data_IF_789058135323
#
_entry.id   IF_789058135323
#
_cell.length_a   1.000
_cell.length_b   1.000
_cell.length_c   1.000
_cell.angle_alpha   90.00
_cell.angle_beta   90.00
_cell.angle_gamma   90.00
#
_symmetry.space_group_name_H-M   'P 1'
#
loop_
_entity.id
_entity.type
_entity.pdbx_description
1 polymer ?
#
# COMPACT_ATOMS: atom_id res chain seq x y z
N UNK A 1 34.37 7.19 36.07
CA UNK A 1 33.87 8.74 36.20
C UNK A 1 33.64 8.58 37.29
N UNK A 2 34.04 9.47 38.35
CA UNK A 2 33.62 9.93 39.47
C UNK A 2 32.57 11.09 39.38
N UNK A 3 30.80 10.85 39.87
CA UNK A 3 29.97 11.83 40.49
C UNK A 3 30.39 13.03 40.81
N UNK A 4 29.97 14.36 40.87
CA UNK A 4 30.30 15.51 41.34
C UNK A 4 29.50 15.34 42.76
N UNK A 5 30.28 15.87 43.68
CA UNK A 5 29.20 15.78 45.48
C UNK A 5 28.15 16.63 44.55
N UNK A 6 27.61 17.76 44.07
CA UNK A 6 26.51 18.15 43.78
C UNK A 6 25.32 17.09 42.76
N UNK A 7 26.08 16.52 41.96
CA UNK A 7 24.70 15.64 41.65
C UNK A 7 24.60 14.48 42.04
N UNK A 8 25.89 13.68 42.94
CA UNK A 8 25.39 12.89 44.07
C UNK A 8 24.31 13.47 45.16
N UNK A 9 24.40 14.39 45.61
CA UNK A 9 23.50 15.68 46.05
C UNK A 9 21.43 15.54 45.43
N UNK A 10 21.97 15.77 44.37
CA UNK A 10 20.75 16.08 43.18
C UNK A 10 19.98 14.45 42.87
N UNK A 11 20.86 13.62 42.58
CA UNK A 11 20.32 12.23 42.67
C UNK A 11 19.69 11.55 43.61
N UNK A 12 20.23 11.83 45.36
CA UNK A 12 19.71 11.37 46.49
C UNK A 12 18.34 12.09 46.44
N UNK A 13 17.95 13.62 46.15
CA UNK A 13 16.60 14.42 46.24
C UNK A 13 16.12 13.65 45.26
N UNK A 14 16.05 13.17 44.44
CA UNK A 14 15.55 12.60 43.43
C UNK A 14 14.80 11.44 43.89
N UNK A 15 15.91 10.57 44.49
CA UNK A 15 15.35 9.20 44.97
C UNK A 15 13.97 9.40 46.18
N UNK A 16 14.46 10.73 47.01
CA UNK A 16 13.12 10.98 47.68
C UNK A 16 12.02 11.40 47.38
N UNK A 17 12.18 12.18 45.93
CA UNK A 17 10.67 12.48 45.30
C UNK A 17 9.96 11.24 44.37
N UNK A 18 10.91 10.60 44.21
CA UNK A 18 10.69 9.29 43.35
C UNK A 18 10.37 8.50 44.81
N UNK A 19 9.99 8.18 46.04
CA UNK A 19 9.59 7.78 46.97
C UNK A 19 8.39 8.60 46.99
N UNK A 20 8.31 9.77 47.89
CA UNK A 20 7.26 10.55 47.92
C UNK A 20 6.05 10.83 47.05
N UNK A 21 6.30 11.22 45.88
CA UNK A 21 5.46 11.14 44.61
C UNK A 21 4.72 9.82 44.12
N UNK A 22 5.73 8.49 44.06
CA UNK A 22 5.32 7.56 43.15
C UNK A 22 5.32 6.36 44.14
N UNK A 23 5.61 6.23 45.45
CA UNK A 23 6.39 5.16 46.31
C UNK A 23 7.04 4.66 46.18
N UNK A 24 8.46 4.60 45.06
CA UNK A 24 9.17 3.65 44.81
C UNK A 24 10.50 3.73 45.82
N UNK A 25 11.26 3.26 46.51
CA UNK A 25 12.15 3.00 47.54
C UNK A 25 13.44 2.02 46.87
N UNK A 26 14.18 3.61 46.24
CA UNK A 26 15.19 2.82 45.82
C UNK A 26 16.47 3.60 46.28
N UNK A 27 17.83 2.64 46.53
CA UNK A 27 19.31 3.44 47.49
C UNK A 27 20.14 4.19 46.13
N UNK A 28 20.64 5.45 46.92
CA UNK A 28 20.93 6.26 45.56
C UNK A 28 22.53 5.51 45.15
N UNK A 29 22.78 4.28 46.04
CA UNK A 29 23.88 3.50 45.59
C UNK A 29 23.29 2.42 44.30
N UNK A 30 22.12 2.29 43.94
CA UNK A 30 21.69 1.67 42.84
C UNK A 30 21.86 1.27 42.11
N UNK A 31 22.78 0.71 40.57
CA UNK A 31 22.87 1.19 39.53
C UNK A 31 22.17 1.57 38.60
N UNK A 32 20.82 1.71 38.68
CA UNK A 32 19.75 1.73 38.00
C UNK A 32 19.18 3.09 38.02
N UNK A 33 19.52 3.96 39.15
CA UNK A 33 19.25 5.24 39.34
C UNK A 33 19.69 6.44 38.56
N UNK A 34 21.62 6.35 38.71
CA UNK A 34 21.71 7.46 37.67
C UNK A 34 21.24 7.48 36.79
N UNK A 35 20.88 6.21 35.96
CA UNK A 35 20.68 6.50 34.35
C UNK A 35 18.93 7.04 34.68
N UNK A 36 18.28 6.78 35.24
CA UNK A 36 16.44 7.16 35.52
C UNK A 36 16.87 8.32 35.92
N UNK A 37 17.62 8.93 36.37
CA UNK A 37 17.91 10.37 36.51
C UNK A 37 17.90 11.27 35.57
N UNK A 38 19.60 10.77 34.47
CA UNK A 38 19.29 11.18 33.79
C UNK A 38 18.37 11.70 32.34
N UNK A 39 17.77 10.59 32.45
CA UNK A 39 16.38 10.79 31.66
C UNK A 39 15.47 11.51 31.89
N UNK A 40 15.12 11.16 33.64
CA UNK A 40 14.22 12.41 34.15
C UNK A 40 14.44 13.85 33.31
N UNK A 41 16.09 14.11 33.90
CA UNK A 41 16.25 15.69 33.62
C UNK A 41 15.91 15.95 32.07
N UNK A 42 16.43 14.81 31.17
CA UNK A 42 16.57 15.13 29.72
C UNK A 42 15.01 15.19 29.78
N UNK A 43 13.98 14.21 29.58
CA UNK A 43 12.81 14.79 29.80
C UNK A 43 12.10 16.25 30.47
N UNK A 44 12.71 16.42 31.57
CA UNK A 44 12.20 17.70 32.06
C UNK A 44 12.23 18.67 31.36
N UNK A 45 14.00 18.69 30.70
CA UNK A 45 14.57 19.71 29.65
C UNK A 45 13.70 19.91 28.40
N UNK A 46 12.91 18.98 27.60
CA UNK A 46 12.11 18.64 26.43
C UNK A 46 10.95 18.96 26.91
N UNK A 47 10.15 18.64 27.69
CA UNK A 47 8.73 19.38 28.28
C UNK A 47 8.83 20.77 28.19
N UNK A 48 10.15 21.21 28.79
CA UNK A 48 10.22 22.62 28.87
C UNK A 48 10.26 23.53 27.71
N UNK A 49 11.17 23.27 26.70
CA UNK A 49 10.83 22.88 25.60
C UNK A 49 10.07 23.05 24.61
N UNK A 50 9.38 22.03 24.82
CA UNK A 50 7.44 22.02 24.29
C UNK A 50 6.65 22.38 24.46
N UNK A 51 7.11 23.32 25.75
CA UNK A 51 5.91 24.46 26.59
C UNK A 51 6.40 25.56 25.96
N UNK A 52 7.20 26.03 25.97
CA UNK A 52 7.93 27.25 24.92
C UNK A 52 7.42 26.89 23.62
N UNK A 53 7.83 26.28 22.66
CA UNK A 53 7.25 25.99 21.53
C UNK A 53 5.63 26.57 21.60
N UNK A 54 4.91 25.47 22.46
CA UNK A 54 3.38 25.62 22.33
C UNK A 54 3.02 27.28 22.61
N UNK A 55 3.65 28.17 23.74
CA UNK A 55 3.58 29.12 23.68
C UNK A 55 3.86 30.15 23.06
N UNK A 56 4.88 30.10 22.03
CA UNK A 56 5.43 30.64 20.69
C UNK A 56 4.13 30.30 19.71
N UNK A 57 3.90 29.62 19.29
CA UNK A 57 2.80 28.87 18.37
C UNK A 57 1.41 29.68 19.18
N UNK A 58 0.60 29.56 20.10
CA UNK A 58 -0.55 30.23 20.53
C UNK A 58 -0.35 32.02 20.24
N UNK A 59 0.88 32.28 20.41
CA UNK A 59 0.82 33.72 20.71
C UNK A 59 1.02 33.90 19.09
N UNK A 60 1.74 33.21 17.88
CA UNK A 60 1.70 33.59 16.19
C UNK A 60 -0.11 33.12 16.01
N UNK A 61 -0.72 32.27 16.66
CA UNK A 61 -1.97 32.01 16.03
C UNK A 61 -2.87 32.91 16.54
N UNK A 62 -2.70 33.38 17.42
CA UNK A 62 -3.40 34.84 18.08
C UNK A 62 -3.19 35.82 17.53
N UNK A 63 -1.93 36.24 16.47
CA UNK A 63 -1.77 37.17 15.52
C UNK A 63 -2.08 36.84 14.15
N UNK A 64 -2.44 35.59 14.09
CA UNK A 64 -2.85 35.19 12.17
C UNK A 64 -4.56 34.97 12.79
N UNK A 65 -5.12 35.19 14.16
CA UNK A 65 -6.12 34.73 14.04
C UNK A 65 -7.18 35.34 13.07
N UNK A 66 -8.07 35.02 11.95
CA UNK A 66 -8.57 36.02 11.43
C UNK A 66 -10.06 36.62 11.99
N UNK A 67 -10.48 37.79 12.42
CA UNK A 67 -11.38 38.60 13.21
C UNK A 67 -12.49 38.80 12.06
N UNK A 68 -13.36 37.51 11.90
CA UNK A 68 -14.19 37.30 11.16
C UNK A 68 -15.68 38.59 12.00
N UNK A 69 -15.73 39.65 11.83
CA UNK A 69 -17.20 40.36 11.83
C UNK A 69 -18.24 40.22 11.72
N UNK A 70 -18.44 39.03 12.02
CA UNK A 70 -20.22 38.50 11.99
C UNK A 70 -21.23 39.72 12.44
N UNK A 71 -21.73 40.24 10.92
CA UNK A 71 -22.72 41.43 12.10
C UNK A 71 -24.27 41.24 12.76
N UNK A 72 -24.46 40.01 12.37
CA UNK A 72 -25.15 38.98 13.23
C UNK A 72 -25.08 37.75 13.50
N UNK A 73 -25.27 37.24 14.40
CA UNK A 73 -25.21 35.72 14.86
C UNK A 73 -25.70 34.76 14.37
N UNK A 74 -26.42 35.11 13.05
CA UNK A 74 -27.57 33.99 12.18
C UNK A 74 -26.18 34.03 11.06
N UNK A 75 -25.40 34.85 10.72
CA UNK A 75 -24.49 34.96 9.55
C UNK A 75 -23.00 33.80 9.76
N UNK A 76 -22.58 33.48 11.18
CA UNK A 76 -21.83 32.74 11.11
C UNK A 76 -21.90 31.12 10.69
N UNK A 77 -23.11 30.62 11.13
CA UNK A 77 -23.43 29.43 10.58
C UNK A 77 -23.61 29.13 8.99
N UNK A 78 -23.68 30.28 8.32
CA UNK A 78 -24.04 30.05 7.01
C UNK A 78 -22.45 29.93 6.37
N UNK A 79 -21.43 30.97 6.88
CA UNK A 79 -19.98 30.72 6.42
C UNK A 79 -18.93 29.62 7.06
N UNK A 80 -19.80 28.66 8.30
CA UNK A 80 -19.51 27.37 8.65
C UNK A 80 -19.84 26.38 7.66
N UNK A 81 -21.52 26.36 7.31
CA UNK A 81 -21.87 25.58 6.28
C UNK A 81 -20.89 26.01 4.97
N UNK A 82 -20.66 27.14 4.49
CA UNK A 82 -20.11 26.95 3.28
C UNK A 82 -18.50 26.63 3.16
N UNK A 83 -17.86 26.49 4.06
CA UNK A 83 -16.63 26.19 4.68
C UNK A 83 -17.02 24.87 4.45
N UNK A 84 -17.81 24.13 5.08
CA UNK A 84 -18.24 22.22 5.02
C UNK A 84 -18.21 21.97 3.69
N UNK A 85 -19.16 22.49 2.88
CA UNK A 85 -19.88 22.48 2.13
C UNK A 85 -18.68 22.22 0.25
N UNK A 86 -17.90 23.60 0.52
CA UNK A 86 -16.77 23.75 0.10
C UNK A 86 -15.84 22.31 -0.12
N UNK A 87 -15.04 21.94 1.23
CA UNK A 87 -14.42 20.87 1.78
C UNK A 87 -15.26 19.49 1.13
N UNK A 88 -16.16 19.46 1.31
CA UNK A 88 -17.35 18.25 0.67
C UNK A 88 -16.42 18.09 -0.64
N UNK A 89 -17.11 19.29 -0.97
CA UNK A 89 -17.01 19.57 -2.97
C UNK A 89 -15.64 18.83 -3.11
N UNK A 90 -14.54 19.34 -3.01
CA UNK A 90 -13.01 19.44 -2.92
C UNK A 90 -12.93 18.00 -2.93
N UNK A 91 -13.06 16.87 -1.30
CA UNK A 91 -12.66 15.81 -1.34
C UNK A 91 -13.82 15.06 -2.36
N UNK A 92 -15.15 15.37 -2.72
CA UNK A 92 -15.75 14.37 -3.99
C UNK A 92 -14.84 14.74 -5.16
N UNK A 93 -14.33 15.89 -5.69
CA UNK A 93 -13.89 15.73 -6.85
C UNK A 93 -12.59 14.86 -6.84
N UNK A 94 -11.44 15.41 -5.94
CA UNK A 94 -10.42 14.53 -6.12
C UNK A 94 -10.67 13.20 -6.01
N UNK A 95 -11.59 12.25 -5.04
CA UNK A 95 -11.76 11.07 -5.27
C UNK A 95 -12.90 10.37 -6.73
N UNK A 96 -13.33 11.18 -7.17
CA UNK A 96 -13.71 10.93 -8.55
C UNK A 96 -12.75 10.99 -9.48
N UNK A 97 -12.05 12.32 -9.26
CA UNK A 97 -10.73 12.17 -10.14
C UNK A 97 -9.56 10.67 -10.27
N UNK A 98 -9.55 10.70 -8.83
CA UNK A 98 -8.95 8.88 -8.40
C UNK A 98 -9.30 8.00 -8.74
N UNK A 99 -10.37 7.92 -8.91
CA UNK A 99 -11.61 6.77 -9.16
C UNK A 99 -11.71 6.80 -10.97
N UNK A 100 -11.39 7.84 -12.06
CA UNK A 100 -11.73 7.74 -13.03
C UNK A 100 -10.11 7.10 -13.71
N UNK A 101 -9.19 8.23 -13.13
CA UNK A 101 -7.50 7.25 -13.07
C UNK A 101 -7.57 6.43 -13.54
N UNK A 102 -8.15 5.63 -12.31
CA UNK A 102 -7.90 4.12 -11.83
C UNK A 102 -8.87 2.91 -13.02
N UNK A 103 -9.89 3.49 -13.28
CA UNK A 103 -10.68 3.08 -13.87
C UNK A 103 -10.30 3.02 -15.65
N UNK A 104 -9.71 4.37 -15.70
CA UNK A 104 -8.76 4.64 -17.52
C UNK A 104 -7.55 3.94 -17.87
N UNK A 105 -6.70 3.72 -16.40
CA UNK A 105 -5.51 2.86 -16.28
C UNK A 105 -5.82 0.85 -15.97
N UNK A 106 -6.94 0.88 -15.85
CA UNK A 106 -7.58 -0.41 -15.81
C UNK A 106 -8.35 -1.10 -16.97
N UNK A 107 -8.41 0.22 -18.05
CA UNK A 107 -8.70 -0.03 -19.46
C UNK A 107 -7.73 -0.15 -20.15
N UNK A 108 -6.77 0.50 -20.37
CA UNK A 108 -5.74 0.47 -20.97
C UNK A 108 -4.76 -0.79 -20.83
N UNK A 109 -4.32 -1.38 -19.37
CA UNK A 109 -3.67 -2.41 -18.83
C UNK A 109 -4.67 -3.89 -19.24
N UNK A 110 -5.87 -3.53 -19.22
CA UNK A 110 -6.57 -4.20 -19.69
C UNK A 110 -6.24 -5.01 -21.30
N UNK A 111 -6.53 -4.01 -21.66
CA UNK A 111 -6.46 -3.99 -23.56
C UNK A 111 -4.81 -4.05 -24.07
N UNK A 112 -3.93 -3.79 -23.17
CA UNK A 112 -2.25 -4.05 -23.38
C UNK A 112 -2.52 -5.64 -22.60
N UNK A 113 -2.88 -6.26 -21.56
CA UNK A 113 -2.63 -7.75 -21.34
C UNK A 113 -3.49 -8.37 -22.63
N UNK A 114 -4.63 -8.41 -23.13
CA UNK A 114 -5.37 -8.78 -24.32
C UNK A 114 -5.06 -8.40 -25.97
N UNK A 115 -4.18 -7.60 -26.12
CA UNK A 115 -3.10 -7.69 -26.79
C UNK A 115 -1.89 -8.19 -26.73
N UNK A 116 -1.61 -8.58 -25.74
CA UNK A 116 -0.18 -8.66 -25.33
C UNK A 116 -0.39 -10.20 -25.88
N UNK A 117 -1.84 -11.51 -25.69
CA UNK A 117 -2.00 -12.48 -25.51
C UNK A 117 -2.32 -12.45 -26.74
N UNK A 118 -2.90 -11.71 -27.81
CA UNK A 118 -3.43 -11.79 -29.31
C UNK A 118 -1.78 -11.67 -30.28
N UNK A 119 -0.73 -10.99 -29.47
CA UNK A 119 0.65 -10.29 -30.23
C UNK A 119 1.16 -11.64 -29.64
N UNK A 120 1.12 -12.74 -28.92
CA UNK A 120 1.85 -13.54 -28.33
C UNK A 120 1.86 -14.76 -29.14
N UNK A 121 1.10 -14.97 -30.36
CA UNK A 121 1.65 -15.57 -31.23
C UNK A 121 0.87 -16.36 -32.90
N UNK A 122 1.15 -15.70 -33.72
CA UNK A 122 0.68 -16.49 -35.13
C UNK A 122 0.91 -17.90 -35.05
N UNK A 123 1.84 -18.60 -34.40
CA UNK A 123 1.56 -19.71 -33.59
C UNK A 123 0.67 -20.01 -33.37
N UNK A 124 -0.10 -19.72 -32.08
CA UNK A 124 -1.42 -20.09 -31.71
C UNK A 124 -2.30 -20.10 -32.68
N UNK A 125 -2.60 -19.07 -33.48
CA UNK A 125 -3.43 -19.15 -34.77
C UNK A 125 -3.09 -20.00 -35.78
N UNK A 126 -2.18 -20.37 -36.18
CA UNK A 126 -1.46 -21.47 -36.72
C UNK A 126 -2.18 -22.69 -36.11
N UNK A 127 -1.60 -23.10 -34.75
CA UNK A 127 -1.86 -24.09 -34.30
C UNK A 127 -3.52 -24.45 -34.04
N UNK A 128 -4.33 -23.16 -34.09
CA UNK A 128 -5.62 -23.85 -33.88
C UNK A 128 -6.26 -23.75 -35.03
N UNK A 129 -5.77 -23.55 -36.17
CA UNK A 129 -6.48 -23.82 -37.79
C UNK A 129 -5.93 -25.43 -37.78
N UNK A 130 -5.25 -26.30 -37.32
CA UNK A 130 -4.44 -27.73 -37.14
C UNK A 130 -5.86 -28.36 -36.67
N UNK A 131 -6.43 -27.86 -35.35
CA UNK A 131 -7.49 -28.84 -34.56
C UNK A 131 -7.94 -29.30 -34.97
N UNK A 132 -8.36 -30.83 -35.33
CA UNK A 132 -9.16 -31.55 -36.02
C UNK A 132 -9.98 -32.08 -34.63
N UNK A 133 -11.60 -32.48 -34.98
CA UNK A 133 -12.62 -33.03 -34.33
C UNK A 133 -12.88 -33.93 -34.57
N UNK A 134 -12.62 -35.21 -33.82
CA UNK A 134 -13.27 -36.99 -34.68
C UNK A 134 -15.03 -36.90 -34.31
N UNK A 135 -15.52 -37.83 -34.63
CA UNK A 135 -16.90 -37.87 -34.82
C UNK A 135 -17.66 -38.50 -33.33
N UNK A 136 -16.44 -38.87 -32.90
CA UNK A 136 -16.60 -39.32 -31.56
C UNK A 136 -16.54 -37.87 -30.40
N UNK A 137 -15.89 -36.82 -30.67
CA UNK A 137 -16.18 -35.29 -30.19
C UNK A 137 -14.91 -35.34 -29.19
N UNK A 138 -13.96 -35.85 -29.72
CA UNK A 138 -12.20 -35.84 -29.16
C UNK A 138 -11.25 -34.33 -30.26
N UNK A 139 -11.15 -33.75 -29.62
CA UNK A 139 -9.74 -32.77 -30.67
C UNK A 139 -8.91 -33.24 -30.24
N UNK A 140 -8.19 -33.01 -31.79
CA UNK A 140 -6.83 -33.34 -31.56
C UNK A 140 -5.83 -32.85 -32.93
N UNK A 141 -4.91 -32.65 -32.74
CA UNK A 141 -3.48 -32.10 -33.87
C UNK A 141 -3.53 -32.85 -34.75
N UNK A 142 -3.18 -33.21 -35.49
CA UNK A 142 -2.85 -33.98 -36.76
C UNK A 142 -1.90 -33.63 -37.54
N UNK A 143 -0.34 -34.21 -36.75
CA UNK A 143 0.81 -33.47 -37.60
C UNK A 143 1.05 -34.31 -39.31
N UNK A 144 0.28 -35.37 -39.29
CA UNK A 144 0.92 -36.00 -40.44
C UNK A 144 0.69 -36.05 -41.74
N UNK A 145 0.03 -35.01 -41.78
CA UNK A 145 -0.47 -34.46 -43.11
C UNK A 145 0.16 -32.96 -43.72
N UNK A 146 0.96 -31.90 -43.31
CA UNK A 146 1.76 -31.24 -42.87
C UNK A 146 3.21 -31.35 -43.28
N UNK A 147 3.84 -31.27 -44.97
CA UNK A 147 5.01 -31.19 -45.17
C UNK A 147 5.28 -29.26 -45.74
N UNK A 148 6.37 -29.23 -44.99
CA UNK A 148 7.15 -27.92 -44.91
C UNK A 148 6.85 -26.83 -44.27
N UNK A 149 7.28 -25.59 -44.48
CA UNK A 149 7.25 -24.67 -43.33
C UNK A 149 6.68 -24.08 -42.52
N UNK A 150 4.91 -24.78 -42.46
CA UNK A 150 4.25 -25.16 -41.50
C UNK A 150 4.72 -25.86 -39.80
N UNK A 151 5.83 -26.21 -40.30
CA UNK A 151 6.55 -26.77 -38.77
C UNK A 151 7.66 -26.12 -38.47
N UNK A 152 8.01 -25.30 -38.98
CA UNK A 152 9.48 -24.73 -38.82
C UNK A 152 9.60 -24.09 -37.53
N UNK A 153 8.26 -23.61 -36.71
CA UNK A 153 8.43 -22.93 -35.17
C UNK A 153 8.47 -23.56 -34.36
N UNK A 154 8.11 -24.82 -34.68
CA UNK A 154 8.19 -26.06 -33.61
C UNK A 154 9.74 -27.24 -33.40
N UNK A 155 10.78 -26.14 -32.58
CA UNK A 155 11.84 -27.04 -32.39
C UNK A 155 12.13 -27.98 -31.84
N UNK A 156 10.62 -28.40 -31.39
CA UNK A 156 10.44 -30.10 -30.26
C UNK A 156 10.30 -30.89 -31.48
N UNK A 157 9.69 -30.62 -32.41
CA UNK A 157 9.45 -31.47 -33.37
C UNK A 157 10.56 -32.78 -34.33
N UNK A 158 11.81 -31.81 -33.84
CA UNK A 158 13.32 -32.60 -34.74
C UNK A 158 13.02 -33.68 -33.81
N UNK A 159 12.93 -33.80 -32.21
CA UNK A 159 13.23 -34.74 -31.44
C UNK A 159 12.08 -36.08 -31.46
N UNK A 160 10.86 -35.64 -32.35
CA UNK A 160 10.09 -36.77 -32.38
C UNK A 160 9.86 -37.64 -33.42
N UNK A 161 9.60 -38.36 -33.33
CA UNK A 161 9.45 -39.44 -34.75
C UNK A 161 8.66 -39.12 -35.20
N UNK A 162 8.36 -38.61 -36.25
CA UNK A 162 7.93 -38.07 -37.49
C UNK A 162 6.42 -38.84 -37.95
N UNK A 163 6.55 -40.30 -37.49
CA UNK A 163 5.89 -41.19 -38.39
C UNK A 163 4.59 -41.17 -38.24
N UNK A 164 4.14 -40.78 -36.77
CA UNK A 164 2.85 -41.01 -36.28
C UNK A 164 2.21 -40.49 -35.03
N UNK A 165 1.86 -39.02 -35.53
CA UNK A 165 1.85 -38.39 -33.53
C UNK A 165 0.48 -37.91 -34.02
N UNK A 166 -0.46 -37.98 -33.32
CA UNK A 166 -1.81 -37.39 -32.99
C UNK A 166 -1.79 -37.00 -31.28
N UNK A 167 -1.83 -35.65 -31.21
CA UNK A 167 -1.87 -35.24 -30.09
C UNK A 167 -3.35 -35.32 -29.32
N UNK A 168 -3.58 -35.43 -28.76
CA UNK A 168 -5.07 -35.04 -28.19
C UNK A 168 -5.33 -34.10 -27.04
N UNK A 169 -6.34 -33.11 -27.56
CA UNK A 169 -6.09 -31.97 -26.55
C UNK A 169 -7.27 -32.05 -26.14
N UNK A 170 -8.21 -32.91 -25.55
CA UNK A 170 -9.44 -33.35 -24.74
C UNK A 170 -10.32 -33.66 -25.64
N UNK A 171 -11.57 -33.77 -24.81
CA UNK A 171 -13.25 -33.92 -25.39
C UNK A 171 -13.81 -31.73 -25.26
N UNK A 172 -14.29 -31.78 -25.91
CA UNK A 172 -15.07 -30.13 -26.26
C UNK A 172 -15.63 -29.96 -24.89
N UNK A 173 -15.47 -29.26 -23.95
CA UNK A 173 -16.38 -29.37 -22.49
C UNK A 173 -17.92 -29.17 -22.73
N UNK A 174 -18.64 -28.78 -23.74
CA UNK A 174 -19.51 -28.77 -24.82
C UNK A 174 -20.19 -30.12 -24.85
N UNK A 175 -19.59 -31.26 -24.14
CA UNK A 175 -20.08 -32.37 -24.59
C UNK A 175 -19.87 -33.17 -22.97
N UNK A 176 -19.00 -32.71 -22.41
CA UNK A 176 -18.89 -33.12 -21.23
C UNK A 176 -20.40 -32.92 -20.17
N UNK A 177 -20.83 -31.83 -20.40
CA UNK A 177 -22.02 -31.31 -19.45
C UNK A 177 -23.66 -32.37 -20.37
N UNK A 178 -23.43 -33.41 -21.38
CA UNK A 178 -24.27 -33.86 -21.68
C UNK A 178 -24.28 -35.34 -21.42
N UNK A 179 -23.55 -35.69 -20.33
CA UNK A 179 -23.36 -36.96 -19.71
C UNK A 179 -23.82 -37.34 -18.33
#
# INVERSE_FOLDING_TARGET
MSMTPQEQQDLRNYCASLLKDYGFHFSPEDPVIPALYVIHKETESNLKAQRMLTTEFRDALDKVKPQFHFHDGESAWKFQLSGLIKWAISVVAVLVAMGTGVWQWSRVHDVDAARQILDYSPRVNALLKCVKRTDAGLLFLDFTVQQGDSIAPFLEYERINKKTVRVYLGMDSTEMIKR
#
